data_IF_672713892408
#
_entry.id   IF_672713892408
#
_cell.length_a   1.000
_cell.length_b   1.000
_cell.length_c   1.000
_cell.angle_alpha   90.00
_cell.angle_beta   90.00
_cell.angle_gamma   90.00
#
_symmetry.space_group_name_H-M   'P 1'
#
loop_
_entity.id
_entity.type
_entity.pdbx_description
1 polymer ?
#
# COMPACT_ATOMS: atom_id res chain seq x y z
N UNK A 1 26.09 22.08 -12.09
CA UNK A 1 27.05 20.71 -13.38
C UNK A 1 28.06 20.07 -13.00
N UNK A 2 27.88 19.92 -11.66
CA UNK A 2 29.46 18.74 -11.54
C UNK A 2 29.25 17.58 -10.61
N UNK A 3 28.11 17.02 -10.45
CA UNK A 3 27.42 15.75 -10.15
C UNK A 3 26.85 14.57 -11.13
N UNK A 4 26.83 14.79 -12.22
CA UNK A 4 26.27 14.01 -13.47
C UNK A 4 27.16 13.04 -13.98
N UNK A 5 28.52 12.64 -13.49
CA UNK A 5 29.63 11.59 -13.98
C UNK A 5 29.60 10.27 -13.14
N UNK A 6 28.65 9.59 -12.77
CA UNK A 6 29.31 8.43 -12.00
C UNK A 6 27.77 7.56 -12.38
N UNK A 7 27.97 6.51 -13.50
CA UNK A 7 27.16 6.08 -13.45
C UNK A 7 26.20 5.57 -14.99
N UNK A 8 26.45 5.51 -16.02
CA UNK A 8 25.73 5.23 -17.27
C UNK A 8 24.28 5.39 -17.06
N UNK A 9 23.46 4.63 -15.95
CA UNK A 9 22.07 4.65 -15.52
C UNK A 9 21.40 5.85 -14.80
N UNK A 10 21.93 6.83 -14.92
CA UNK A 10 20.92 7.96 -14.60
C UNK A 10 21.34 9.34 -15.75
N UNK A 11 21.45 9.11 -16.64
CA UNK A 11 21.23 9.96 -18.19
C UNK A 11 20.28 9.54 -18.77
N UNK A 12 20.91 8.00 -19.10
CA UNK A 12 19.94 7.06 -19.91
C UNK A 12 18.63 7.37 -19.39
N UNK A 13 18.40 6.94 -17.62
CA UNK A 13 16.80 7.25 -17.16
C UNK A 13 16.62 8.37 -17.25
N UNK A 14 16.72 9.34 -17.11
CA UNK A 14 16.37 10.69 -17.47
C UNK A 14 15.71 11.15 -18.65
N UNK A 15 16.26 10.54 -20.02
CA UNK A 15 16.26 10.56 -21.16
C UNK A 15 14.83 9.88 -21.85
N UNK A 16 14.88 8.66 -21.09
CA UNK A 16 13.57 7.70 -21.11
C UNK A 16 12.65 8.59 -20.86
N UNK A 17 12.79 8.89 -19.50
CA UNK A 17 11.46 9.86 -18.13
C UNK A 17 11.19 10.48 -19.62
N UNK A 18 12.05 11.80 -20.02
CA UNK A 18 11.60 12.91 -20.93
C UNK A 18 10.82 12.45 -22.13
N UNK A 19 11.31 11.31 -22.93
CA UNK A 19 10.64 10.78 -24.28
C UNK A 19 9.48 10.20 -24.08
N UNK A 20 9.19 9.26 -22.70
CA UNK A 20 7.58 9.24 -22.53
C UNK A 20 6.95 10.29 -21.90
N UNK A 21 8.04 11.69 -21.44
CA UNK A 21 6.41 12.61 -20.80
C UNK A 21 6.55 13.27 -22.51
N UNK A 22 7.38 13.34 -23.15
CA UNK A 22 7.17 14.33 -24.69
C UNK A 22 6.00 13.13 -25.26
N UNK A 23 5.85 11.94 -25.40
CA UNK A 23 5.22 10.76 -26.15
C UNK A 23 3.90 11.56 -25.49
N UNK A 24 3.52 11.25 -24.31
CA UNK A 24 2.41 11.56 -23.08
C UNK A 24 2.05 13.29 -23.99
N UNK A 25 2.55 13.71 -23.99
CA UNK A 25 2.09 15.28 -24.61
C UNK A 25 1.81 15.13 -26.31
N UNK A 26 2.46 14.85 -27.04
CA UNK A 26 1.80 14.75 -28.35
C UNK A 26 0.92 13.97 -28.45
N UNK A 27 0.73 12.51 -27.57
CA UNK A 27 -0.73 11.71 -27.67
C UNK A 27 -1.50 12.81 -27.04
N UNK A 28 -1.96 13.83 -26.50
CA UNK A 28 -2.95 14.52 -25.77
C UNK A 28 -3.41 15.56 -27.12
N UNK A 29 -2.18 16.09 -27.88
CA UNK A 29 -2.44 16.47 -28.94
C UNK A 29 -2.78 15.67 -30.81
N UNK A 30 -2.88 14.28 -30.43
CA UNK A 30 -3.22 13.59 -31.74
C UNK A 30 -1.79 13.39 -32.45
N UNK A 31 -0.93 13.81 -31.93
CA UNK A 31 0.65 13.65 -32.88
C UNK A 31 1.55 12.25 -32.40
N UNK A 32 1.53 12.15 -33.07
CA UNK A 32 3.07 10.55 -32.68
C UNK A 32 4.37 11.15 -33.06
N UNK A 33 5.30 10.43 -32.46
CA UNK A 33 6.45 10.91 -32.11
C UNK A 33 7.68 10.47 -33.52
N UNK A 34 6.92 9.93 -34.12
CA UNK A 34 7.31 9.33 -35.63
C UNK A 34 6.98 10.67 -36.52
N UNK A 35 6.39 11.76 -36.51
CA UNK A 35 6.31 12.80 -37.55
C UNK A 35 7.57 13.71 -37.03
N UNK A 36 8.35 13.81 -35.52
CA UNK A 36 9.51 14.35 -35.66
C UNK A 36 10.13 13.77 -35.66
N UNK A 37 10.65 12.81 -36.11
CA UNK A 37 11.98 12.22 -36.42
C UNK A 37 13.02 11.70 -34.56
N UNK A 38 11.79 11.69 -33.59
CA UNK A 38 12.51 11.75 -32.43
C UNK A 38 12.74 10.22 -31.94
N UNK A 39 14.00 10.02 -30.95
CA UNK A 39 14.45 8.44 -30.26
C UNK A 39 12.88 8.14 -29.87
N UNK A 40 12.66 6.92 -29.76
CA UNK A 40 11.57 6.15 -29.20
C UNK A 40 12.32 5.73 -27.86
N UNK A 41 11.29 5.95 -26.63
CA UNK A 41 11.77 5.15 -25.65
C UNK A 41 11.73 3.98 -25.16
N UNK A 42 13.05 4.12 -24.07
CA UNK A 42 12.97 2.34 -24.13
C UNK A 42 11.77 1.72 -22.92
N UNK A 43 10.83 1.07 -23.58
CA UNK A 43 9.74 0.89 -23.09
C UNK A 43 10.10 -0.30 -21.91
N UNK A 44 11.00 -1.17 -22.24
CA UNK A 44 11.88 -2.13 -21.01
C UNK A 44 12.01 -1.38 -19.49
N UNK A 45 13.08 -0.54 -19.85
CA UNK A 45 13.92 0.21 -18.78
C UNK A 45 12.50 1.32 -18.01
N UNK A 46 11.45 2.07 -18.96
CA UNK A 46 10.62 2.30 -18.44
C UNK A 46 9.32 1.49 -17.47
N UNK A 47 9.27 0.33 -18.11
CA UNK A 47 8.29 -0.49 -17.19
C UNK A 47 9.25 -0.87 -16.12
N UNK A 48 10.41 -1.46 -15.65
CA UNK A 48 11.30 -1.15 -14.82
C UNK A 48 11.68 -0.26 -13.72
N UNK A 49 11.81 1.06 -13.98
CA UNK A 49 11.32 2.33 -13.16
C UNK A 49 10.35 2.18 -12.78
N UNK A 50 8.95 2.48 -12.98
CA UNK A 50 7.35 2.21 -13.19
C UNK A 50 7.80 0.92 -11.69
N UNK A 51 7.82 -0.29 -11.58
CA UNK A 51 8.02 -1.44 -10.76
C UNK A 51 8.80 -1.01 -9.56
N UNK A 52 10.31 -0.17 -10.04
CA UNK A 52 10.73 0.14 -8.42
C UNK A 52 10.49 1.04 -8.16
N UNK A 53 9.76 1.92 -9.36
CA UNK A 53 8.74 3.26 -8.10
C UNK A 53 7.44 2.44 -7.32
N UNK A 54 6.49 1.89 -7.69
CA UNK A 54 5.66 0.89 -6.93
C UNK A 54 6.00 0.44 -5.82
N UNK A 55 6.98 -0.26 -6.22
CA UNK A 55 8.05 -1.06 -4.71
C UNK A 55 8.25 -0.06 -3.17
N UNK A 56 9.22 1.42 -3.99
CA UNK A 56 9.29 2.13 -3.28
C UNK A 56 8.34 2.54 -2.20
N UNK A 57 7.10 3.03 -3.28
CA UNK A 57 5.80 3.55 -2.83
C UNK A 57 4.88 2.59 -1.27
N UNK A 58 5.25 1.46 -2.32
CA UNK A 58 4.65 0.41 -1.36
C UNK A 58 5.11 0.10 0.09
N UNK A 59 6.43 0.23 0.14
CA UNK A 59 8.06 0.53 1.27
C UNK A 59 7.09 1.46 2.50
N UNK A 60 6.72 2.58 2.06
CA UNK A 60 6.97 3.57 2.28
C UNK A 60 5.46 3.47 2.93
N UNK A 61 4.31 3.18 2.43
CA UNK A 61 3.15 2.65 3.10
C UNK A 61 3.31 1.58 4.18
N UNK A 62 3.83 0.65 3.98
CA UNK A 62 3.95 -0.54 4.67
C UNK A 62 4.42 -0.02 6.08
N UNK A 63 5.87 1.00 6.23
CA UNK A 63 6.43 1.55 6.79
C UNK A 63 5.69 2.36 7.97
N UNK A 64 4.59 3.33 7.11
CA UNK A 64 3.81 4.20 8.20
C UNK A 64 2.42 3.54 8.68
N UNK A 65 1.89 2.23 8.39
CA UNK A 65 1.19 1.74 9.04
C UNK A 65 1.67 0.67 9.82
N UNK A 66 3.15 0.31 9.95
CA UNK A 66 3.57 -0.25 11.01
C UNK A 66 4.26 0.59 12.16
N UNK A 67 4.04 1.94 12.20
CA UNK A 67 4.22 3.10 12.82
C UNK A 67 2.97 3.38 13.59
N UNK A 68 1.59 3.33 12.95
CA UNK A 68 0.63 3.73 13.35
C UNK A 68 -0.62 2.50 13.93
N UNK A 69 -0.27 1.24 13.54
CA UNK A 69 -0.26 0.12 13.77
C UNK A 69 0.49 -0.26 15.43
N UNK A 70 1.80 0.29 15.75
CA UNK A 70 2.22 0.28 17.21
C UNK A 70 1.57 1.02 18.11
N UNK A 71 1.55 2.59 17.24
CA UNK A 71 0.43 3.31 18.19
C UNK A 71 -1.12 2.95 18.60
N UNK A 72 -1.93 2.74 18.17
CA UNK A 72 -3.26 1.85 18.45
C UNK A 72 -3.02 0.62 19.03
N UNK A 73 -1.84 -0.22 18.83
CA UNK A 73 -1.63 -1.77 19.74
C UNK A 73 -1.79 -1.32 21.46
N UNK A 74 -0.56 0.46 21.07
CA UNK A 74 -0.56 1.04 22.50
C UNK A 74 -1.99 1.61 23.49
N UNK A 75 -3.03 1.83 22.36
CA UNK A 75 -4.08 2.26 22.90
C UNK A 75 -5.45 1.45 23.19
N UNK A 76 -4.43 0.20 23.30
CA UNK A 76 -5.84 -1.06 23.42
C UNK A 76 -6.16 -1.08 25.02
N UNK A 77 -7.53 -1.04 24.95
CA UNK A 77 -7.43 -1.59 26.39
C UNK A 77 -7.84 -3.10 27.05
N UNK A 78 -7.33 -3.56 27.87
CA UNK A 78 -7.12 -5.30 28.85
C UNK A 78 -7.69 -6.47 27.69
N UNK A 79 -9.33 -6.29 27.52
CA UNK A 79 -10.02 -7.18 26.82
C UNK A 79 -9.77 -7.11 25.41
N UNK A 80 -9.54 -5.93 24.73
CA UNK A 80 -9.31 -5.73 23.25
C UNK A 80 -7.79 -5.94 23.04
N UNK A 81 -6.87 -6.38 24.07
CA UNK A 81 -5.55 -6.39 23.87
C UNK A 81 -5.23 -7.92 24.05
N UNK A 82 -6.34 -8.90 25.07
CA UNK A 82 -6.19 -10.51 24.87
C UNK A 82 -7.14 -10.38 23.91
N UNK A 83 -7.98 -10.23 23.17
CA UNK A 83 -8.76 -10.00 21.78
C UNK A 83 -7.88 -10.55 20.85
N UNK A 84 -6.93 -9.33 20.58
CA UNK A 84 -5.97 -8.87 19.33
C UNK A 84 -4.89 -9.96 19.77
N UNK A 85 -4.18 -10.26 20.96
CA UNK A 85 -3.21 -11.45 20.47
C UNK A 85 -3.73 -12.93 20.85
N UNK A 86 -5.01 -12.76 21.04
CA UNK A 86 -5.60 -14.21 20.56
C UNK A 86 -5.45 -14.68 19.36
N UNK A 87 -6.15 -13.15 18.34
CA UNK A 87 -6.01 -13.45 16.90
C UNK A 87 -4.80 -13.90 16.40
N UNK A 88 -3.87 -12.73 16.59
CA UNK A 88 -1.96 -12.83 16.24
C UNK A 88 -1.88 -14.34 16.30
N UNK A 89 -2.04 -14.78 17.56
CA UNK A 89 -1.35 -16.11 17.76
C UNK A 89 -1.96 -17.32 17.20
N UNK A 90 -2.78 -17.40 16.46
CA UNK A 90 -3.50 -18.17 15.46
C UNK A 90 -3.39 -17.86 14.03
N UNK A 91 -2.63 -17.15 13.90
CA UNK A 91 -2.25 -17.13 12.74
C UNK A 91 -0.75 -17.58 12.55
N UNK A 92 -0.37 -18.03 13.50
CA UNK A 92 1.24 -18.48 13.68
C UNK A 92 0.85 -19.90 13.37
N UNK A 93 0.02 -20.77 13.79
CA UNK A 93 -0.24 -21.75 14.03
C UNK A 93 -1.25 -22.20 13.69
N UNK A 94 -0.90 -22.98 12.26
CA UNK A 94 -2.14 -23.72 11.51
C UNK A 94 -2.82 -24.68 12.20
N UNK A 95 -2.75 -25.45 13.38
CA UNK A 95 -3.80 -25.97 14.22
C UNK A 95 -4.70 -25.35 15.08
N UNK A 96 -4.51 -23.99 15.11
CA UNK A 96 -5.08 -22.69 15.61
C UNK A 96 -6.67 -22.72 14.71
N UNK A 97 -7.90 -22.53 15.42
CA UNK A 97 -9.16 -21.56 14.96
C UNK A 97 -8.93 -20.53 14.30
N UNK A 98 -9.15 -19.65 13.52
CA UNK A 98 -8.44 -19.17 12.75
C UNK A 98 -10.59 -18.31 12.00
N UNK A 99 -11.57 -18.49 12.74
CA UNK A 99 -12.64 -17.72 13.09
C UNK A 99 -13.19 -17.55 14.42
N UNK A 100 -13.05 -16.09 14.37
CA UNK A 100 -13.68 -15.45 15.94
C UNK A 100 -14.46 -14.54 15.58
N UNK A 101 -15.32 -14.69 16.87
CA UNK A 101 -16.50 -13.81 17.01
C UNK A 101 -16.51 -12.59 18.05
N UNK A 102 -16.11 -11.42 17.70
CA UNK A 102 -15.94 -10.37 18.92
C UNK A 102 -17.41 -10.21 19.17
N UNK A 103 -17.15 -10.21 20.60
CA UNK A 103 -18.75 -9.69 21.03
C UNK A 103 -18.18 -8.85 22.19
N UNK A 104 -19.12 -7.97 22.11
CA UNK A 104 -18.90 -6.86 23.40
C UNK A 104 -20.20 -5.83 23.49
N UNK A 105 -20.34 -4.93 24.82
CA UNK A 105 -21.52 -4.27 24.41
C UNK A 105 -21.47 -3.01 23.79
N UNK A 106 -22.16 -2.57 23.26
CA UNK A 106 -22.38 -0.62 22.59
C UNK A 106 -21.06 -0.28 23.03
N UNK A 107 -20.33 0.70 22.36
CA UNK A 107 -19.44 1.64 23.05
C UNK A 107 -17.81 1.00 23.10
N UNK A 108 -17.67 -0.19 23.36
CA UNK A 108 -16.63 -0.90 23.53
C UNK A 108 -15.69 -0.55 22.98
N UNK A 109 -15.91 0.14 21.67
CA UNK A 109 -14.66 0.21 20.59
C UNK A 109 -14.38 -0.78 19.70
N UNK A 110 -15.31 -2.02 19.92
CA UNK A 110 -14.85 -3.14 18.68
C UNK A 110 -14.14 -2.54 17.16
N UNK A 111 -14.85 -1.84 16.95
CA UNK A 111 -14.15 -1.27 15.26
C UNK A 111 -13.14 -0.78 15.48
N UNK A 112 -12.44 -0.30 16.97
CA UNK A 112 -10.98 0.11 16.69
C UNK A 112 -9.99 -0.98 17.42
N UNK A 113 -10.54 -2.17 17.62
CA UNK A 113 -9.88 -3.36 17.66
C UNK A 113 -9.91 -3.49 15.81
N UNK A 114 -10.93 -3.23 14.91
CA UNK A 114 -10.95 -4.44 14.02
C UNK A 114 -9.97 -3.42 13.10
N UNK A 115 -9.93 -2.37 13.28
CA UNK A 115 -8.67 -0.97 12.55
C UNK A 115 -7.60 -1.30 13.18
N UNK A 116 -7.37 -1.39 14.21
CA UNK A 116 -6.17 -1.72 14.83
C UNK A 116 -5.44 -3.15 14.14
N UNK A 117 -6.05 -4.58 13.99
CA UNK A 117 -5.53 -5.81 13.43
C UNK A 117 -5.32 -5.48 11.73
N UNK A 118 -6.69 -4.37 10.99
CA UNK A 118 -6.28 -4.33 9.82
C UNK A 118 -5.18 -3.88 9.55
N UNK A 119 -4.79 -2.45 10.67
CA UNK A 119 -3.68 -1.50 10.22
C UNK A 119 -1.87 -2.09 10.74
N UNK A 120 -2.32 -3.43 11.72
CA UNK A 120 -0.83 -3.90 12.34
C UNK A 120 -0.28 -5.16 11.08
N UNK A 121 -1.65 -5.86 10.62
CA UNK A 121 -1.28 -7.19 9.65
C UNK A 121 -1.03 -6.52 8.00
N UNK A 122 -1.80 -5.26 7.54
CA UNK A 122 -1.23 -4.43 6.29
C UNK A 122 0.09 -3.96 6.70
N UNK A 123 0.75 -3.20 7.69
CA UNK A 123 1.82 -3.22 8.05
C UNK A 123 3.10 -4.31 8.45
N UNK A 124 2.32 -5.64 8.04
CA UNK A 124 3.26 -6.03 8.24
C UNK A 124 3.11 -6.70 6.83
N UNK A 125 2.71 -6.31 5.67
CA UNK A 125 2.84 -6.69 4.36
C UNK A 125 1.78 -8.00 3.87
N UNK A 126 0.55 -7.69 5.12
CA UNK A 126 -0.27 -9.12 4.57
C UNK A 126 -1.68 -8.42 4.31
N UNK A 127 -2.30 -8.94 3.09
CA UNK A 127 -3.47 -8.31 2.42
C UNK A 127 -4.39 -8.73 3.37
N UNK A 128 -5.29 -7.74 3.49
CA UNK A 128 -6.73 -7.55 4.35
C UNK A 128 -7.87 -7.13 3.84
N UNK A 129 -8.94 -8.03 3.68
CA UNK A 129 -10.59 -7.71 3.29
C UNK A 129 -10.88 -7.29 4.37
N UNK A 130 -11.65 -6.13 4.34
CA UNK A 130 -12.43 -5.46 5.42
C UNK A 130 -13.89 -5.30 4.69
N UNK A 131 -14.92 -5.93 4.84
CA UNK A 131 -16.40 -5.97 4.31
C UNK A 131 -17.25 -5.94 5.86
N UNK A 132 -18.21 -5.14 5.05
CA UNK A 132 -19.83 -5.06 6.46
C UNK A 132 -20.61 -5.27 5.54
N UNK A 133 -22.04 -5.74 6.21
CA UNK A 133 -23.22 -5.49 5.65
C UNK A 133 -23.75 -4.19 5.40
N UNK A 134 -23.58 -3.53 5.82
CA UNK A 134 -24.02 -1.82 5.44
C UNK A 134 -23.09 -0.79 5.41
N UNK A 135 -23.27 0.12 4.68
CA UNK A 135 -22.84 0.99 3.98
C UNK A 135 -21.72 2.06 4.98
N UNK A 136 -22.74 2.07 6.12
CA UNK A 136 -22.44 2.84 7.21
C UNK A 136 -21.31 2.28 7.74
N UNK A 137 -21.32 0.98 8.53
CA UNK A 137 -20.54 0.28 8.76
C UNK A 137 -19.39 -0.21 8.19
N UNK A 138 -19.21 0.10 7.30
CA UNK A 138 -17.82 -0.46 6.08
C UNK A 138 -17.82 1.09 5.99
N UNK A 139 -17.91 2.22 6.16
CA UNK A 139 -17.36 3.22 6.46
C UNK A 139 -15.95 3.78 7.72
N UNK A 140 -16.24 2.84 8.87
CA UNK A 140 -16.05 2.79 9.57
C UNK A 140 -14.59 2.23 9.96
N UNK A 141 -14.66 1.02 9.07
CA UNK A 141 -13.54 0.17 8.91
C UNK A 141 -12.45 0.80 7.62
N UNK A 142 -11.66 0.56 7.57
CA UNK A 142 -10.24 1.14 7.12
C UNK A 142 -10.27 0.27 5.97
N UNK A 143 -10.71 1.01 4.54
CA UNK A 143 -10.39 0.02 3.57
C UNK A 143 -11.53 -0.42 3.32
N UNK A 144 -12.60 -0.34 4.06
CA UNK A 144 -13.99 -1.27 4.31
C UNK A 144 -14.80 -1.22 2.97
N UNK A 145 -15.27 -2.22 2.58
CA UNK A 145 -16.33 -2.37 1.37
C UNK A 145 -17.51 -3.05 2.24
N UNK A 146 -18.64 -2.65 0.91
CA UNK A 146 -19.80 -3.70 1.31
C UNK A 146 -19.97 -4.63 0.51
#
# INVERSE_FOLDING_TARGET
MEDCVRSGHEEEVAKNLTLKWIQDKLLLNNQMMENFSLPVADFHLINQLIQAQIAADNEVDTHEKRLLGKMMLAKLNEDQRAAFDQIMASMEDANQPRLFFLDGPGGTGKTFLYNTLITVLQGQGKSVVAVASTGIASTLLINGST
#
